data_IF_195202695704
#
_entry.id   IF_195202695704
#
_cell.length_a   1.000
_cell.length_b   1.000
_cell.length_c   1.000
_cell.angle_alpha   90.00
_cell.angle_beta   90.00
_cell.angle_gamma   90.00
#
_symmetry.space_group_name_H-M   'P 1'
#
loop_
_entity.id
_entity.type
_entity.pdbx_description
1 polymer ?
#
# COMPACT_ATOMS: atom_id res chain seq x y z
N UNK A 1 -2.23 15.85 -4.42
CA UNK A 1 -2.29 14.73 -3.70
C UNK A 1 -1.16 14.70 -2.38
N UNK A 2 0.14 14.58 -2.99
CA UNK A 2 1.14 14.00 -1.93
C UNK A 2 0.97 15.41 -0.77
N UNK A 3 1.23 16.82 -1.46
CA UNK A 3 0.88 17.80 -0.69
C UNK A 3 0.10 18.07 0.15
N UNK A 4 -1.32 18.05 -0.45
CA UNK A 4 -2.60 17.38 0.46
C UNK A 4 -2.65 16.99 2.01
N UNK A 5 -1.55 15.67 1.69
CA UNK A 5 -1.44 14.23 2.55
C UNK A 5 -0.87 15.05 3.81
N UNK A 6 0.54 15.59 3.36
CA UNK A 6 1.69 16.47 3.80
C UNK A 6 0.79 18.06 4.77
N UNK A 7 -0.25 18.30 4.62
CA UNK A 7 -0.58 19.00 4.87
C UNK A 7 -1.96 18.46 6.35
N UNK A 8 -2.63 17.12 5.63
CA UNK A 8 -3.65 16.67 6.61
C UNK A 8 -2.81 16.37 7.68
N UNK A 9 -1.50 15.19 7.69
CA UNK A 9 -0.55 15.17 8.55
C UNK A 9 -0.18 16.51 9.91
N UNK A 10 0.02 17.26 9.14
CA UNK A 10 0.05 18.32 9.86
C UNK A 10 -0.51 18.87 10.62
N UNK A 11 -2.03 18.88 10.72
CA UNK A 11 -3.25 19.66 10.87
C UNK A 11 -3.29 18.36 11.72
N UNK A 12 -2.78 17.11 12.09
CA UNK A 12 -3.34 16.20 12.82
C UNK A 12 -4.00 15.52 12.25
N UNK A 13 -4.20 14.81 11.20
CA UNK A 13 -5.40 13.71 10.34
C UNK A 13 -4.03 13.00 9.98
N UNK A 14 -3.80 12.11 10.92
CA UNK A 14 -3.05 10.82 10.55
C UNK A 14 -3.34 9.59 9.78
N UNK A 15 -2.51 8.81 8.81
CA UNK A 15 -3.24 7.63 8.23
C UNK A 15 -3.31 6.59 9.35
N UNK A 16 -4.78 6.24 8.40
CA UNK A 16 -5.17 4.66 9.72
C UNK A 16 -4.72 3.19 9.38
N UNK A 17 -4.16 2.61 9.86
CA UNK A 17 -3.84 1.14 9.61
C UNK A 17 -5.19 0.21 9.18
N UNK A 18 -4.90 -0.12 8.27
CA UNK A 18 -5.99 -0.88 7.63
C UNK A 18 -5.86 -2.34 8.28
N UNK A 19 -7.04 -2.56 9.33
CA UNK A 19 -7.00 -4.07 10.11
C UNK A 19 -6.88 -4.97 9.06
N UNK A 20 -6.65 -6.11 9.13
CA UNK A 20 -6.87 -6.98 8.14
C UNK A 20 -6.25 -7.27 6.92
N UNK A 21 -5.73 -6.35 6.21
CA UNK A 21 -4.71 -6.38 5.10
C UNK A 21 -3.33 -6.59 5.58
N UNK A 22 -2.91 -7.25 4.57
CA UNK A 22 -1.11 -7.26 4.70
C UNK A 22 -0.42 -6.50 5.77
N UNK A 23 0.63 -7.06 6.47
CA UNK A 23 1.67 -6.01 7.30
C UNK A 23 1.94 -4.39 6.88
N UNK A 24 1.38 -3.48 7.24
CA UNK A 24 1.92 -2.06 7.04
C UNK A 24 1.34 -1.33 5.59
N UNK A 25 -0.33 -1.59 5.57
CA UNK A 25 -0.92 -0.99 4.64
C UNK A 25 -1.66 0.20 5.56
N UNK A 26 -1.28 2.12 5.03
CA UNK A 26 -2.27 2.65 5.96
C UNK A 26 -3.02 3.28 4.90
N UNK A 27 -3.94 3.92 5.25
CA UNK A 27 -5.19 4.66 4.43
C UNK A 27 -4.48 5.95 4.70
N UNK A 28 -4.79 6.92 3.90
CA UNK A 28 -4.07 7.77 3.81
C UNK A 28 -5.21 9.07 3.53
N UNK A 29 -5.27 10.03 4.55
CA UNK A 29 -6.26 11.13 4.76
C UNK A 29 -6.12 12.75 3.76
N UNK A 30 -6.72 13.27 3.37
CA UNK A 30 -6.31 14.33 2.82
C UNK A 30 -6.85 15.88 4.12
N UNK A 31 -6.62 16.81 3.31
CA UNK A 31 -6.95 17.90 4.17
C UNK A 31 -8.20 18.16 5.19
N UNK A 32 -9.12 17.05 3.44
CA UNK A 32 -10.80 17.44 4.23
C UNK A 32 -11.19 15.99 4.82
N UNK A 33 -10.47 15.30 5.52
CA UNK A 33 -10.64 14.11 6.21
C UNK A 33 -10.70 13.29 4.78
N UNK A 34 -11.36 13.55 3.66
CA UNK A 34 -11.55 11.76 2.73
C UNK A 34 -10.74 11.05 2.52
N UNK A 35 -10.78 10.06 2.27
CA UNK A 35 -10.13 8.60 1.71
C UNK A 35 -8.98 8.95 0.37
N UNK A 36 -7.88 9.53 -0.12
CA UNK A 36 -7.34 9.56 -0.72
C UNK A 36 -6.29 8.53 -1.27
N UNK A 37 -5.82 7.56 -0.42
CA UNK A 37 -4.66 6.69 -0.69
C UNK A 37 -4.61 5.53 -0.01
N UNK A 38 -3.83 4.66 -0.43
CA UNK A 38 -3.25 3.61 0.26
C UNK A 38 -1.52 3.54 0.08
N UNK A 39 -0.87 3.77 1.45
CA UNK A 39 0.33 3.94 1.62
C UNK A 39 1.05 2.53 2.27
N UNK A 40 1.88 2.07 1.35
CA UNK A 40 2.58 1.18 1.86
C UNK A 40 4.05 1.03 2.42
N UNK A 41 4.67 1.60 2.82
CA UNK A 41 6.33 1.70 3.31
C UNK A 41 6.84 0.98 3.32
N UNK A 42 8.08 0.73 2.93
CA UNK A 42 8.82 -0.56 2.27
C UNK A 42 9.74 -0.80 3.36
N UNK A 43 9.82 -0.56 4.57
CA UNK A 43 10.31 -0.82 5.47
C UNK A 43 9.28 -1.65 6.76
N UNK A 44 8.10 -1.78 5.89
CA UNK A 44 7.06 -2.55 6.90
C UNK A 44 6.38 -3.82 5.91
N UNK A 45 7.23 -4.05 4.84
CA UNK A 45 7.04 -5.25 4.51
C UNK A 45 7.28 -6.55 5.19
N UNK A 46 6.78 -7.64 4.88
CA UNK A 46 7.16 -9.35 5.01
C UNK A 46 7.97 -10.20 5.41
N UNK A 47 9.01 -9.03 4.79
CA UNK A 47 10.66 -9.68 4.10
C UNK A 47 11.38 -8.14 4.71
N UNK A 48 10.76 -7.23 5.04
CA UNK A 48 11.37 -6.13 5.21
C UNK A 48 12.51 -6.17 6.37
N UNK A 49 13.11 -5.73 6.44
CA UNK A 49 14.62 -5.45 7.73
C UNK A 49 14.10 -5.12 9.20
N UNK A 50 12.88 -5.02 9.38
CA UNK A 50 12.13 -4.13 10.15
C UNK A 50 10.68 -5.52 11.05
N UNK A 51 10.48 -6.34 9.70
CA UNK A 51 9.52 -7.63 10.20
C UNK A 51 10.06 -8.77 9.78
N UNK A 52 10.90 -9.51 10.50
CA UNK A 52 11.77 -10.80 10.47
C UNK A 52 10.52 -11.59 11.08
N UNK A 53 9.54 -12.01 9.93
CA UNK A 53 8.93 -13.55 9.69
C UNK A 53 9.33 -14.36 10.37
N UNK A 54 9.14 -14.79 11.15
CA UNK A 54 10.10 -16.38 12.13
C UNK A 54 10.43 -17.44 10.33
N UNK A 55 9.50 -17.11 9.51
CA UNK A 55 9.69 -18.08 8.17
C UNK A 55 10.67 -17.80 7.60
N UNK A 56 10.81 -16.30 7.40
CA UNK A 56 11.80 -15.39 6.70
C UNK A 56 13.60 -15.74 7.35
N UNK A 57 13.21 -16.08 8.69
CA UNK A 57 14.80 -16.29 9.64
C UNK A 57 15.16 -17.71 9.66
N UNK A 58 13.67 -18.43 9.56
CA UNK A 58 13.78 -20.01 9.76
C UNK A 58 14.49 -20.48 8.46
N UNK A 59 13.96 -20.25 7.74
CA UNK A 59 14.72 -20.46 5.71
C UNK A 59 16.06 -19.99 6.00
N UNK A 60 16.56 -18.41 6.28
CA UNK A 60 18.07 -18.10 6.47
C UNK A 60 18.70 -19.59 7.16
N UNK A 61 18.05 -19.74 8.66
CA UNK A 61 19.31 -20.56 9.24
C UNK A 61 19.33 -22.04 9.10
N UNK A 62 18.43 -22.59 8.18
CA UNK A 62 18.27 -24.06 7.46
C UNK A 62 18.82 -24.59 6.47
N UNK A 63 18.60 -23.51 5.28
CA UNK A 63 19.19 -23.99 4.03
C UNK A 63 18.31 -24.47 3.38
N UNK A 64 16.79 -24.81 3.90
CA UNK A 64 16.16 -25.71 3.40
C UNK A 64 15.40 -25.04 1.81
N UNK A 65 15.96 -26.12 0.35
CA UNK A 65 15.62 -26.25 -0.64
C UNK A 65 14.11 -25.91 -1.10
N UNK A 66 13.43 -24.77 0.01
CA UNK A 66 12.01 -24.41 -0.47
C UNK A 66 11.59 -22.83 -0.03
N UNK A 67 12.22 -22.03 -1.48
CA UNK A 67 11.53 -20.82 -1.16
C UNK A 67 9.97 -20.93 -1.76
N UNK A 68 9.11 -20.44 -1.01
CA UNK A 68 7.87 -20.56 -1.39
C UNK A 68 7.72 -18.88 -2.36
N UNK A 69 8.79 -17.99 -2.50
CA UNK A 69 9.24 -17.47 -3.46
C UNK A 69 10.35 -17.10 -3.96
N UNK A 70 10.62 -18.25 -3.92
CA UNK A 70 12.17 -17.75 -4.72
C UNK A 70 12.35 -16.35 -6.09
N UNK A 71 11.08 -16.27 -6.54
CA UNK A 71 10.87 -15.48 -8.07
C UNK A 71 10.76 -14.22 -7.77
N UNK A 72 10.50 -13.52 -6.32
CA UNK A 72 10.23 -12.38 -5.90
C UNK A 72 11.29 -11.65 -4.92
N UNK A 73 11.78 -10.67 -5.56
CA UNK A 73 13.17 -10.01 -4.85
C UNK A 73 12.29 -9.48 -3.67
N UNK A 74 12.82 -9.66 -2.35
CA UNK A 74 12.55 -9.34 -1.46
C UNK A 74 12.42 -7.65 -0.78
N UNK A 75 12.11 -7.32 -0.43
CA UNK A 75 11.40 -5.91 -0.14
C UNK A 75 11.99 -4.97 -1.15
N UNK A 76 11.26 -5.05 -2.55
CA UNK A 76 10.91 -4.56 -3.67
C UNK A 76 9.34 -4.21 -3.81
N UNK A 77 8.68 -4.65 -2.89
CA UNK A 77 6.65 -5.21 -2.98
C UNK A 77 6.21 -3.61 -3.71
N UNK A 78 6.99 -2.60 -2.83
CA UNK A 78 6.27 -1.57 -3.27
C UNK A 78 6.95 -1.22 -4.72
N UNK A 79 7.76 -1.01 -5.17
CA UNK A 79 8.37 -0.80 -6.68
C UNK A 79 7.53 -2.05 -7.86
N UNK A 80 7.18 -3.06 -7.32
CA UNK A 80 6.35 -4.18 -8.02
C UNK A 80 5.14 -3.15 -8.21
N UNK A 81 3.98 -2.82 -6.85
CA UNK A 81 3.17 -2.18 -7.40
C UNK A 81 3.25 -0.71 -8.10
N UNK A 82 4.39 0.02 -7.77
CA UNK A 82 4.46 1.16 -8.70
C UNK A 82 4.67 0.47 -10.27
N UNK A 83 5.54 -0.48 -10.85
CA UNK A 83 5.93 -1.27 -11.68
C UNK A 83 4.54 -1.43 -12.31
N UNK A 84 3.30 -1.84 -12.03
CA UNK A 84 2.15 -2.87 -12.06
C UNK A 84 1.39 -1.76 -12.67
N UNK A 85 1.17 -0.21 -12.06
CA UNK A 85 0.97 0.90 -12.79
C UNK A 85 1.63 2.00 -13.62
N UNK A 86 2.81 1.22 -14.11
CA UNK A 86 3.85 2.13 -15.20
C UNK A 86 3.37 1.25 -16.16
N UNK A 87 3.24 0.12 -16.47
CA UNK A 87 3.15 -1.40 -17.25
C UNK A 87 1.18 -0.86 -17.48
N UNK A 88 0.31 -0.46 -16.61
CA UNK A 88 -1.01 -0.65 -17.21
C UNK A 88 -1.23 1.06 -17.94
N UNK A 89 -0.38 1.84 -17.51
CA UNK A 89 -0.14 3.30 -18.24
C UNK A 89 0.09 3.32 -19.74
N UNK A 90 1.63 2.27 -19.91
CA UNK A 90 2.31 1.95 -20.74
C UNK A 90 1.32 1.56 -22.11
N UNK A 91 0.68 0.42 -21.55
CA UNK A 91 -0.70 -0.26 -22.61
C UNK A 91 -2.10 -0.17 -22.57
N UNK A 92 -2.32 1.66 -21.91
CA UNK A 92 -3.49 2.08 -21.81
C UNK A 92 -4.78 1.00 -21.21
N UNK A 93 -4.35 0.21 -20.14
CA UNK A 93 -5.69 -0.94 -19.55
C UNK A 93 -6.65 -0.23 -18.65
N UNK A 94 -5.94 0.90 -17.97
CA UNK A 94 -7.10 1.20 -17.35
C UNK A 94 -7.56 0.90 -16.38
N UNK A 95 -6.92 -0.74 -15.74
CA UNK A 95 -7.21 -1.31 -14.98
C UNK A 95 -6.86 -0.74 -13.17
N UNK A 96 -5.19 -0.18 -13.36
CA UNK A 96 -4.92 -0.38 -11.99
C UNK A 96 -4.99 1.40 -11.34
N UNK A 97 -5.56 1.38 -10.45
CA UNK A 97 -5.29 2.46 -9.66
C UNK A 97 -3.69 3.20 -9.79
N UNK A 98 -3.96 4.64 -10.08
CA UNK A 98 -2.65 5.43 -10.49
C UNK A 98 -1.78 5.01 -9.08
N UNK A 99 -0.81 4.98 -8.94
CA UNK A 99 0.26 4.23 -8.40
C UNK A 99 1.79 4.84 -8.30
N UNK A 100 2.33 5.05 -7.31
CA UNK A 100 3.41 6.38 -7.10
C UNK A 100 4.34 6.36 -6.33
N UNK A 101 5.76 6.15 -6.30
CA UNK A 101 6.78 6.12 -5.28
C UNK A 101 6.55 7.56 -4.40
N UNK A 102 6.27 7.53 -3.29
CA UNK A 102 5.69 8.03 -2.27
C UNK A 102 6.98 8.47 -0.91
N UNK A 103 7.07 9.52 -0.30
CA UNK A 103 7.90 9.65 0.96
C UNK A 103 7.27 10.42 1.69
N UNK A 104 6.17 9.75 2.71
CA UNK A 104 5.71 10.12 3.53
C UNK A 104 6.28 10.17 5.10
N UNK A 105 5.84 11.07 5.70
CA UNK A 105 6.19 11.15 7.44
C UNK A 105 4.92 11.14 8.40
N UNK A 106 4.84 10.09 9.09
CA UNK A 106 3.56 9.63 10.16
C UNK A 106 3.93 9.44 11.17
N UNK A 107 3.73 9.75 12.64
CA UNK A 107 3.56 9.55 13.75
C UNK A 107 3.04 7.88 14.01
N UNK A 108 1.77 7.70 13.29
CA UNK A 108 1.17 6.30 12.87
C UNK A 108 1.96 5.08 12.42
N UNK A 109 3.00 5.45 11.78
CA UNK A 109 4.23 4.76 10.57
C UNK A 109 4.96 3.68 12.14
N UNK A 110 5.30 2.66 11.87
CA UNK A 110 6.16 1.91 12.53
C UNK A 110 7.29 2.48 12.91
N UNK A 111 7.85 3.40 13.38
CA UNK A 111 9.19 3.05 13.77
C UNK A 111 10.01 3.13 14.80
N UNK A 112 11.50 2.83 15.01
CA UNK A 112 12.05 2.28 15.70
C UNK A 112 12.25 3.30 16.96
N UNK A 113 12.27 2.70 18.32
CA UNK A 113 12.45 3.63 19.50
C UNK A 113 13.42 4.46 19.17
N UNK A 114 15.06 4.50 18.62
CA UNK A 114 15.68 5.14 18.22
C UNK A 114 15.43 6.33 17.63
N UNK A 115 14.75 5.90 16.27
CA UNK A 115 14.44 7.47 15.37
C UNK A 115 13.16 8.19 16.23
N UNK A 116 12.02 7.11 16.84
CA UNK A 116 11.53 8.52 17.75
C UNK A 116 12.03 9.32 18.83
N UNK A 117 12.98 8.67 19.64
CA UNK A 117 14.00 9.59 20.10
C UNK A 117 14.76 10.98 19.73
N UNK A 118 14.85 10.41 18.26
CA UNK A 118 15.90 11.30 17.70
C UNK A 118 14.80 12.78 17.71
N UNK A 119 14.19 11.96 16.73
CA UNK A 119 12.44 13.09 16.38
C UNK A 119 12.22 13.95 17.36
N UNK A 120 12.44 13.48 18.90
CA UNK A 120 11.94 14.01 20.08
C UNK A 120 12.76 14.91 20.30
N UNK A 121 14.54 14.66 20.17
CA UNK A 121 15.52 15.77 20.49
C UNK A 121 15.44 16.80 19.38
N UNK A 122 14.80 16.14 18.50
CA UNK A 122 14.64 17.57 17.21
C UNK A 122 13.45 18.08 17.63
N UNK A 123 12.42 18.14 18.15
CA UNK A 123 11.67 18.45 18.45
C UNK A 123 11.78 19.46 19.38
N UNK A 124 13.05 19.53 20.42
CA UNK A 124 13.02 20.51 21.37
C UNK A 124 13.90 21.62 20.55
N UNK A 125 14.35 21.42 19.28
CA UNK A 125 15.31 21.57 19.16
C UNK A 125 14.83 23.37 17.69
N UNK A 126 13.52 22.93 17.01
CA UNK A 126 13.04 22.73 15.90
C UNK A 126 11.68 22.62 16.35
N UNK A 127 10.97 23.38 16.04
CA UNK A 127 9.39 23.46 16.62
C UNK A 127 8.62 22.72 15.49
N UNK A 128 8.64 21.26 16.06
CA UNK A 128 8.11 20.45 14.59
C UNK A 128 8.63 18.72 15.15
N UNK A 129 7.59 17.85 14.82
CA UNK A 129 7.82 16.42 15.03
C UNK A 129 8.66 16.12 13.22
N UNK A 130 10.09 15.40 13.48
CA UNK A 130 10.41 15.66 12.06
C UNK A 130 10.79 14.22 11.80
N UNK A 131 10.01 13.31 11.80
CA UNK A 131 10.16 11.86 12.02
C UNK A 131 10.73 11.93 10.46
N UNK A 132 11.66 11.09 10.18
CA UNK A 132 12.28 10.69 9.27
C UNK A 132 11.39 9.85 7.95
N UNK A 133 11.16 10.75 6.46
CA UNK A 133 9.96 9.98 5.78
C UNK A 133 10.36 8.21 5.41
N UNK A 134 9.22 7.75 5.40
CA UNK A 134 9.27 6.53 4.72
C UNK A 134 8.91 6.58 3.32
N UNK A 135 9.78 5.83 2.53
CA UNK A 135 9.72 5.27 1.39
C UNK A 135 8.62 4.28 0.94
N UNK A 136 7.31 4.27 0.22
CA UNK A 136 7.12 3.02 -0.34
C UNK A 136 5.86 3.96 -1.36
N UNK A 137 4.92 2.73 -1.91
CA UNK A 137 4.02 2.94 -2.87
C UNK A 137 2.75 3.36 -2.41
N UNK A 138 2.34 4.38 -3.08
CA UNK A 138 1.10 5.42 -2.76
C UNK A 138 0.12 4.89 -4.02
N UNK A 139 -1.07 4.30 -3.02
CA UNK A 139 -1.60 4.15 -4.50
C UNK A 139 -2.99 4.84 -4.14
N UNK A 140 -3.88 5.41 -5.57
CA UNK A 140 -5.23 6.35 -5.33
C UNK A 140 -6.30 5.39 -4.64
N UNK A 141 -7.19 5.50 -3.81
CA UNK A 141 -8.12 4.65 -3.27
C UNK A 141 -9.24 5.01 -4.82
N UNK A 142 -10.28 4.05 -5.07
CA UNK A 142 -11.26 4.22 -5.51
C UNK A 142 -12.34 3.77 -5.35
N UNK A 143 -13.69 4.71 -5.33
CA UNK A 143 -14.36 4.22 -4.45
C UNK A 143 -15.84 3.64 -5.57
N UNK A 144 -16.94 2.86 -5.13
CA UNK A 144 -17.56 1.84 -5.27
C UNK A 144 -17.22 0.59 -5.83
N UNK A 145 -15.91 0.40 -5.81
CA UNK A 145 -15.34 -0.99 -5.96
C UNK A 145 -15.91 -2.31 -4.97
N UNK A 146 -16.44 -3.54 -5.24
CA UNK A 146 -16.45 -4.58 -4.55
C UNK A 146 -15.38 -5.79 -4.62
N UNK A 147 -14.90 -6.78 -3.85
CA UNK A 147 -14.45 -7.24 -3.81
C UNK A 147 -14.75 -7.87 -5.28
N UNK A 148 -14.01 -8.50 -5.85
CA UNK A 148 -14.40 -9.62 -7.33
C UNK A 148 -15.27 -11.16 -6.62
N UNK A 149 -14.86 -11.80 -5.64
CA UNK A 149 -15.59 -12.65 -5.34
C UNK A 149 -16.93 -12.25 -4.52
N UNK A 150 -17.04 -11.35 -4.29
CA UNK A 150 -18.30 -10.85 -3.86
C UNK A 150 -19.22 -11.03 -5.18
N UNK A 151 -18.93 -10.25 -6.49
CA UNK A 151 -19.59 -9.90 -7.72
C UNK A 151 -19.60 -11.42 -8.67
N UNK A 152 -18.68 -12.33 -8.74
CA UNK A 152 -18.67 -13.33 -9.08
C UNK A 152 -20.04 -14.19 -8.91
N UNK A 153 -19.81 -14.34 -7.33
CA UNK A 153 -21.01 -15.19 -6.17
C UNK A 153 -22.50 -14.55 -6.72
N UNK A 154 -22.64 -13.15 -6.63
CA UNK A 154 -24.10 -12.76 -7.30
C UNK A 154 -24.08 -13.03 -8.87
N UNK A 155 -23.60 -12.92 -9.73
CA UNK A 155 -23.40 -13.50 -11.33
C UNK A 155 -23.72 -15.20 -11.50
N UNK A 156 -23.22 -15.72 -10.54
CA UNK A 156 -23.55 -16.81 -10.70
C UNK A 156 -24.53 -17.74 -9.55
N UNK A 157 -25.59 -16.33 -8.91
CA UNK A 157 -26.67 -16.84 -8.12
C UNK A 157 -27.81 -15.91 -9.07
N UNK A 158 -27.69 -14.83 -9.25
CA UNK A 158 -28.85 -14.54 -10.15
C UNK A 158 -28.92 -14.48 -11.72
N UNK A 159 -30.10 -13.85 -12.26
CA UNK A 159 -30.05 -14.45 -13.79
C UNK A 159 -28.95 -13.72 -14.69
N UNK A 160 -28.65 -14.32 -16.00
CA UNK A 160 -27.56 -13.90 -16.69
C UNK A 160 -27.23 -12.48 -17.09
N UNK A 161 -26.66 -11.38 -16.73
CA UNK A 161 -26.51 -10.09 -17.10
C UNK A 161 -26.87 -10.10 -18.74
N UNK A 162 -26.97 -9.00 -18.96
CA UNK A 162 -27.62 -8.18 -20.43
C UNK A 162 -26.24 -8.32 -21.08
N UNK A 163 -26.20 -8.95 -22.27
CA UNK A 163 -25.30 -9.46 -23.67
C UNK A 163 -24.12 -8.44 -23.67
N UNK A 164 -24.62 -7.56 -23.46
CA UNK A 164 -23.96 -5.68 -23.20
C UNK A 164 -22.77 -5.58 -22.53
N UNK A 165 -23.57 -5.90 -21.06
CA UNK A 165 -22.59 -5.93 -19.89
C UNK A 165 -21.87 -7.02 -19.60
N UNK A 166 -22.01 -8.19 -19.98
CA UNK A 166 -21.55 -9.51 -20.09
C UNK A 166 -20.15 -9.04 -21.13
N UNK A 167 -20.47 -8.80 -22.43
CA UNK A 167 -19.45 -7.91 -23.05
C UNK A 167 -18.19 -7.12 -22.54
N UNK A 168 -19.12 -6.17 -22.20
CA UNK A 168 -18.44 -5.07 -21.35
C UNK A 168 -17.00 -5.53 -20.23
N UNK A 169 -17.76 -6.91 -19.08
CA UNK A 169 -17.31 -7.18 -18.14
C UNK A 169 -15.73 -8.22 -18.83
N UNK A 170 -16.17 -9.21 -20.15
CA UNK A 170 -15.44 -9.88 -20.57
C UNK A 170 -14.08 -9.09 -21.37
N UNK A 171 -14.50 -7.68 -21.53
CA UNK A 171 -13.35 -7.06 -22.13
C UNK A 171 -12.51 -6.40 -21.07
N UNK A 172 -12.85 -5.94 -19.82
CA UNK A 172 -12.37 -5.95 -18.88
C UNK A 172 -11.61 -7.05 -17.75
N UNK A 173 -12.12 -8.12 -18.58
CA UNK A 173 -11.01 -9.07 -17.10
C UNK A 173 -9.78 -9.80 -18.51
N UNK A 174 -10.37 -9.53 -19.83
CA UNK A 174 -8.78 -9.72 -21.03
C UNK A 174 -7.76 -8.90 -20.55
N UNK A 175 -8.05 -7.23 -20.40
CA UNK A 175 -7.17 -6.33 -19.75
C UNK A 175 -6.25 -6.96 -18.73
#
# INVERSE_FOLDING_TARGET
MKQSIEQAVSNGFFPVRLPGRSFGSYLVLDEEKNHVGIFKPKDEEEYATRNPSWMGYFQKMFRLRCPRSGCILANQAYLSEVGASIVDEYLDLKIVPKTKVAYLASPTFNYSSAEKRKAEQQRERISGVNLPDKVGSLQCVVEGFQPCTFWLKEFASKKLLDDKLQYELQLLFER
#
